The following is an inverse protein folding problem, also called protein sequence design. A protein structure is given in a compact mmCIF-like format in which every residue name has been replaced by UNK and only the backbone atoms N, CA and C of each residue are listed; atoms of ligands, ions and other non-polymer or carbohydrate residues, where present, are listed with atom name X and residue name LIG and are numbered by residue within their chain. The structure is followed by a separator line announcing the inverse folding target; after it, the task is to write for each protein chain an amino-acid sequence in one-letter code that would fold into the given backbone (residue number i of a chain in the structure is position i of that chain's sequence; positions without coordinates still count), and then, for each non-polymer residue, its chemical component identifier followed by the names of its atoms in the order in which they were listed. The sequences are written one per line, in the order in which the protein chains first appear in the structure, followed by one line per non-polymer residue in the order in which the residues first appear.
data_IF_908239892350
#
_entry.id   IF_908239892350
#
_cell.length_a   1.000
_cell.length_b   1.000
_cell.length_c   1.000
_cell.angle_alpha   90.00
_cell.angle_beta   90.00
_cell.angle_gamma   90.00
#
_symmetry.space_group_name_H-M   'P 1'
#
loop_
_entity.id
_entity.type
_entity.pdbx_description
1 polymer ?
#
# COMPACT_ATOMS: atom_id res chain seq x y z
N UNK A 1 10.31 -14.61 7.92
CA UNK A 1 9.85 -14.35 7.29
C UNK A 1 9.38 -13.51 6.83
N UNK A 2 10.03 -13.06 5.11
CA UNK A 2 9.81 -11.65 4.53
C UNK A 2 8.43 -11.71 3.99
N UNK A 3 7.66 -10.45 4.27
CA UNK A 3 6.70 -9.92 3.65
C UNK A 3 6.84 -9.38 2.35
N UNK A 4 6.26 -9.38 1.30
CA UNK A 4 6.95 -8.52 0.11
C UNK A 4 5.36 -7.75 -0.56
N UNK A 5 5.78 -6.30 -0.92
CA UNK A 5 4.37 -5.95 -1.27
C UNK A 5 4.46 -5.94 -2.54
N UNK A 6 3.40 -6.20 -3.60
CA UNK A 6 3.71 -5.97 -5.01
C UNK A 6 2.50 -5.28 -5.79
N UNK A 7 2.46 -4.45 -6.93
CA UNK A 7 1.15 -3.98 -7.41
C UNK A 7 1.30 -6.15 -8.68
N UNK A 8 -0.25 -5.97 -8.84
CA UNK A 8 -0.13 -7.00 -9.39
C UNK A 8 -1.70 -6.74 -10.44
N UNK A 9 -1.76 -7.02 -11.76
CA UNK A 9 -2.90 -6.86 -12.27
C UNK A 9 -3.41 -8.52 -12.37
N UNK A 10 -4.47 -9.23 -11.73
CA UNK A 10 -4.93 -10.01 -11.75
C UNK A 10 -5.87 -10.25 -13.30
N UNK A 11 -5.58 -11.68 -14.00
CA UNK A 11 -6.53 -12.08 -14.97
C UNK A 11 -7.50 -12.60 -13.61
N UNK A 12 -9.21 -12.53 -13.48
CA UNK A 12 -9.64 -13.48 -12.88
C UNK A 12 -9.92 -13.59 -11.06
N UNK A 13 -10.61 -12.98 -10.25
CA UNK A 13 -11.06 -13.38 -9.18
C UNK A 13 -12.36 -13.92 -9.30
N UNK A 14 -13.20 -14.66 -8.26
CA UNK A 14 -14.65 -14.72 -8.77
C UNK A 14 -15.36 -13.11 -7.99
N UNK A 15 -15.00 -12.19 -8.18
CA UNK A 15 -15.82 -10.88 -8.25
C UNK A 15 -15.11 -10.36 -9.41
N UNK A 16 -16.59 -9.73 -10.73
CA UNK A 16 -16.11 -8.98 -11.38
C UNK A 16 -15.25 -8.05 -11.36
N UNK A 17 -14.25 -8.01 -12.58
CA UNK A 17 -12.54 -7.31 -12.20
C UNK A 17 -12.93 -5.68 -11.98
N UNK A 18 -13.06 -5.60 -10.46
CA UNK A 18 -12.75 -3.84 -10.24
C UNK A 18 -11.57 -3.70 -11.10
N UNK A 19 -11.01 -2.65 -12.15
CA UNK A 19 -10.58 -2.00 -12.27
C UNK A 19 -9.27 -1.38 -11.65
N UNK A 20 -9.62 -1.63 -10.40
CA UNK A 20 -8.88 -0.80 -9.25
C UNK A 20 -7.68 -1.33 -8.60
N UNK A 21 -6.36 -0.93 -8.45
CA UNK A 21 -5.21 -1.30 -8.38
C UNK A 21 -5.00 -2.02 -6.62
N UNK A 22 -4.91 -3.14 -6.91
CA UNK A 22 -4.67 -3.66 -5.29
C UNK A 22 -3.37 -4.21 -5.37
N UNK A 23 -2.86 -4.01 -4.11
CA UNK A 23 -1.55 -4.48 -3.29
C UNK A 23 -1.74 -6.15 -2.60
N UNK A 24 -1.10 -6.87 -3.19
CA UNK A 24 -0.69 -7.94 -2.61
C UNK A 24 0.26 -7.93 -1.82
N UNK A 25 0.11 -8.68 -0.61
CA UNK A 25 1.42 -9.14 0.58
C UNK A 25 1.70 -10.63 0.44
N UNK A 26 2.81 -10.85 -0.37
CA UNK A 26 2.99 -12.27 -0.25
C UNK A 26 3.86 -12.72 0.79
N UNK A 27 3.47 -13.86 1.21
CA UNK A 27 4.43 -14.44 2.63
C UNK A 27 5.25 -15.39 1.40
N UNK A 28 6.77 -15.72 1.99
CA UNK A 28 7.28 -16.73 1.92
C UNK A 28 6.96 -18.38 1.93
N UNK A 29 6.57 -18.87 0.46
CA UNK A 29 6.16 -19.71 0.44
C UNK A 29 6.69 -21.07 1.46
N UNK A 30 7.35 -21.20 1.99
CA UNK A 30 7.55 -22.15 3.60
C UNK A 30 7.27 -21.98 4.92
N UNK A 31 6.17 -20.74 4.82
CA UNK A 31 5.71 -20.04 6.14
C UNK A 31 4.38 -21.15 6.37
N UNK A 32 4.86 -21.95 7.43
CA UNK A 32 4.54 -23.21 8.24
C UNK A 32 3.79 -22.15 9.75
N UNK A 33 2.91 -21.95 10.25
CA UNK A 33 2.74 -21.46 11.97
C UNK A 33 3.01 -22.84 12.07
N UNK A 34 3.65 -23.34 13.47
CA UNK A 34 3.25 -24.69 14.36
C UNK A 34 2.53 -23.88 15.88
N UNK A 35 2.03 -22.63 16.35
CA UNK A 35 1.71 -22.31 17.08
C UNK A 35 0.83 -21.02 16.99
N UNK A 36 0.05 -21.16 18.00
CA UNK A 36 -1.02 -19.33 18.01
C UNK A 36 0.14 -18.09 18.38
N UNK A 37 1.29 -18.41 18.60
CA UNK A 37 2.31 -17.41 18.55
C UNK A 37 2.85 -16.84 17.51
N UNK A 38 3.10 -17.75 16.58
CA UNK A 38 3.74 -17.47 15.07
C UNK A 38 2.74 -16.86 14.40
N UNK A 39 0.68 -17.31 14.67
CA UNK A 39 0.09 -16.37 13.98
C UNK A 39 -0.48 -14.97 14.58
N UNK A 40 -0.08 -14.91 16.04
CA UNK A 40 0.36 -13.68 16.70
C UNK A 40 1.33 -12.58 15.85
N UNK A 41 2.11 -13.18 15.66
CA UNK A 41 3.67 -12.87 15.01
C UNK A 41 3.47 -12.33 13.77
N UNK A 42 2.56 -13.19 12.92
CA UNK A 42 2.20 -12.56 12.09
C UNK A 42 1.89 -11.37 11.82
N UNK A 43 0.31 -11.53 12.53
CA UNK A 43 -0.68 -10.18 12.66
C UNK A 43 -0.08 -9.23 12.84
N UNK A 44 1.05 -8.83 14.11
CA UNK A 44 1.91 -7.78 14.37
C UNK A 44 2.73 -7.10 13.26
N UNK A 45 2.93 -8.08 12.45
CA UNK A 45 3.65 -7.93 11.21
C UNK A 45 3.11 -7.69 10.35
N UNK A 46 1.61 -7.64 9.95
CA UNK A 46 0.87 -7.32 9.47
C UNK A 46 0.74 -5.68 9.15
N UNK A 47 -0.06 -5.77 10.66
CA UNK A 47 -0.04 -4.51 11.45
C UNK A 47 0.49 -3.21 10.76
N UNK A 48 2.17 -3.51 11.50
CA UNK A 48 3.18 -2.64 10.85
C UNK A 48 3.17 -2.44 9.95
N UNK A 49 3.67 -3.31 8.70
CA UNK A 49 3.35 -3.05 7.09
C UNK A 49 2.10 -2.22 6.90
N UNK A 50 0.46 -2.51 7.05
CA UNK A 50 -0.59 -1.53 6.99
C UNK A 50 -0.55 -0.36 7.29
N UNK A 51 0.34 0.25 9.07
CA UNK A 51 0.86 1.43 9.50
C UNK A 51 1.93 2.57 8.04
N UNK A 52 2.89 1.32 7.78
CA UNK A 52 3.69 1.56 6.61
C UNK A 52 3.49 2.51 5.37
N UNK A 53 2.30 1.28 4.78
CA UNK A 53 1.24 1.76 3.59
C UNK A 53 0.57 3.24 3.58
N UNK A 54 0.26 3.25 5.00
CA UNK A 54 -0.42 4.33 5.30
C UNK A 54 0.57 6.08 5.31
N UNK A 55 0.99 5.98 6.18
CA UNK A 55 2.22 6.65 6.03
C UNK A 55 3.02 7.05 4.66
N UNK A 56 3.20 5.95 3.89
CA UNK A 56 3.61 6.25 2.32
C UNK A 56 2.28 7.02 1.70
N UNK A 57 0.71 6.57 1.87
CA UNK A 57 -0.37 7.40 1.31
C UNK A 57 -0.21 8.73 1.60
N UNK A 58 0.02 9.69 3.12
CA UNK A 58 -0.10 10.44 3.48
C UNK A 58 0.84 11.13 2.95
N UNK A 59 2.03 10.85 2.69
CA UNK A 59 3.24 11.30 1.72
C UNK A 59 3.10 11.67 0.34
N UNK A 60 2.31 10.82 0.08
CA UNK A 60 2.00 11.04 -1.74
C UNK A 60 0.75 12.16 -1.74
N UNK A 61 0.13 12.07 -0.98
CA UNK A 61 -0.99 13.04 -0.67
C UNK A 61 -0.55 14.77 -0.29
N UNK A 62 0.63 14.66 0.66
CA UNK A 62 1.20 15.96 0.78
C UNK A 62 2.17 16.33 -0.82
N UNK A 63 2.55 15.16 -1.28
CA UNK A 63 3.14 15.83 -1.95
C UNK A 63 2.78 16.11 -3.55
N UNK A 64 1.23 15.59 -3.74
CA UNK A 64 0.32 16.26 -4.90
C UNK A 64 -0.81 17.43 -3.91
N UNK A 65 -0.33 17.87 -3.18
CA UNK A 65 -0.94 18.85 -2.43
C UNK A 65 0.17 20.75 -2.91
N UNK A 66 1.01 19.84 -2.16
CA UNK A 66 2.01 20.88 -2.59
C UNK A 66 2.90 21.14 -4.14
N UNK A 67 2.68 20.34 -5.24
CA UNK A 67 2.30 20.08 -6.21
C UNK A 67 1.01 21.08 -6.93
N UNK A 68 0.22 21.07 -6.51
CA UNK A 68 -0.85 21.50 -7.37
C UNK A 68 -1.00 22.88 -7.00
N UNK A 69 -0.44 23.51 -5.37
CA UNK A 69 -0.44 25.19 -4.72
C UNK A 69 1.07 25.71 -5.58
N UNK A 70 2.44 24.70 -6.15
CA UNK A 70 2.97 25.27 -6.93
C UNK A 70 2.43 25.93 -8.12
N UNK A 71 1.69 24.95 -8.73
CA UNK A 71 1.04 25.46 -9.72
C UNK A 71 -0.29 26.46 -10.45
N UNK A 72 -0.68 26.69 -8.82
CA UNK A 72 -1.39 27.85 -8.79
C UNK A 72 -0.78 29.05 -8.52
N UNK A 73 0.43 28.97 -7.79
CA UNK A 73 1.21 30.27 -7.98
C UNK A 73 1.67 30.48 -8.80
N UNK A 74 1.65 30.06 -9.94
CA UNK A 74 2.46 29.81 -10.90
C UNK A 74 1.69 30.14 -12.13
N UNK A 75 0.38 30.35 -12.09
CA UNK A 75 -0.82 30.94 -13.31
C UNK A 75 -1.46 32.15 -12.63
N UNK A 76 -0.96 32.55 -11.50
CA UNK A 76 -2.25 33.49 -10.35
C UNK A 76 -0.73 34.99 -10.82
N UNK A 77 0.14 35.07 -11.83
CA UNK A 77 0.89 36.13 -11.54
C UNK A 77 0.55 37.20 -12.67
N UNK A 78 -0.23 37.80 -12.45
CA UNK A 78 -0.32 38.98 -13.53
C UNK A 78 -1.04 40.52 -12.44
N UNK A 79 -0.70 41.27 -12.25
CA UNK A 79 -0.74 42.58 -11.66
C UNK A 79 -2.08 43.68 -12.34
#
# INVERSE_FOLDING_TARGET
MVLRTCFEQRPFTERPPGHVPFVNVEMDGDWYPHSSDDLRRLSDTLTAHADQLRALADRLDGLTNAFDAAQRSACGGEP
#
